data_IF_787919640008
#
_entry.id   IF_787919640008
#
_cell.length_a   1.000
_cell.length_b   1.000
_cell.length_c   1.000
_cell.angle_alpha   90.00
_cell.angle_beta   90.00
_cell.angle_gamma   90.00
#
_symmetry.space_group_name_H-M   'P 1'
#
loop_
_entity.id
_entity.type
_entity.pdbx_description
1 polymer ?
#
# COMPACT_ATOMS: atom_id res chain seq x y z
N UNK A 1 -9.59 8.63 -0.51
CA UNK A 1 -9.82 8.37 0.90
C UNK A 1 -10.50 10.08 1.16
N UNK A 2 -11.28 9.96 1.65
CA UNK A 2 -11.66 11.26 2.64
C UNK A 2 -11.08 11.36 3.96
N UNK A 3 -10.08 12.27 3.96
CA UNK A 3 -9.74 12.23 5.64
C UNK A 3 -10.49 13.20 6.36
N UNK A 4 -10.51 12.16 7.84
CA UNK A 4 -11.68 12.80 8.84
C UNK A 4 -10.48 14.16 10.01
N UNK A 5 -10.60 15.21 10.10
CA UNK A 5 -9.86 15.80 10.26
C UNK A 5 -10.80 15.90 11.98
N UNK A 6 -10.30 15.05 12.77
CA UNK A 6 -10.33 14.87 13.97
C UNK A 6 -9.15 14.04 15.08
N UNK A 7 -8.01 15.20 14.72
CA UNK A 7 -7.06 15.00 15.22
C UNK A 7 -7.09 15.57 16.72
N UNK A 8 -6.76 14.79 17.75
CA UNK A 8 -6.70 14.82 19.22
C UNK A 8 -6.30 16.68 19.52
N UNK A 9 -7.28 16.95 19.42
CA UNK A 9 -6.85 18.82 20.50
C UNK A 9 -6.44 18.35 21.52
N UNK A 10 -5.16 19.60 21.43
CA UNK A 10 -4.41 19.41 22.70
C UNK A 10 -5.13 20.86 23.72
N UNK A 11 -5.84 20.28 24.40
CA UNK A 11 -6.73 20.74 25.47
C UNK A 11 -5.77 21.62 26.83
N UNK A 12 -4.60 21.21 26.65
CA UNK A 12 -3.56 21.40 27.75
C UNK A 12 -3.09 22.61 27.16
N UNK A 13 -3.23 23.48 26.24
CA UNK A 13 -2.37 24.53 26.46
C UNK A 13 -3.44 25.92 26.07
N UNK A 14 -4.90 25.50 27.46
CA UNK A 14 -5.79 26.52 27.31
C UNK A 14 -5.71 26.14 28.92
N UNK A 15 -5.25 25.54 29.66
CA UNK A 15 -5.19 25.41 30.86
C UNK A 15 -7.27 24.98 31.51
N UNK A 16 -7.31 24.60 30.29
CA UNK A 16 -9.12 23.75 30.93
C UNK A 16 -8.67 22.67 32.09
N UNK A 17 -9.77 22.89 33.30
CA UNK A 17 -9.44 21.52 34.06
C UNK A 17 -10.20 20.71 34.02
N UNK A 18 -11.10 20.79 33.06
CA UNK A 18 -12.08 19.39 32.64
C UNK A 18 -12.16 18.67 31.09
N UNK A 19 -10.46 18.80 31.07
CA UNK A 19 -10.14 18.12 29.20
C UNK A 19 -10.88 16.45 29.18
N UNK A 20 -11.36 15.81 30.26
CA UNK A 20 -12.20 14.82 30.18
C UNK A 20 -13.03 14.67 29.25
N UNK A 21 -14.05 15.46 29.72
CA UNK A 21 -15.45 14.92 28.96
C UNK A 21 -15.58 15.46 27.72
N UNK A 22 -14.17 16.77 27.24
CA UNK A 22 -13.66 17.34 26.35
C UNK A 22 -13.23 16.13 25.38
N UNK A 23 -12.26 15.36 25.85
CA UNK A 23 -11.80 14.35 24.92
C UNK A 23 -13.03 13.40 24.45
N UNK A 24 -13.76 13.07 25.58
CA UNK A 24 -14.74 11.86 25.44
C UNK A 24 -15.96 12.29 24.72
N UNK A 25 -16.01 13.91 24.10
CA UNK A 25 -16.96 14.21 23.17
C UNK A 25 -16.35 14.25 22.02
N UNK A 26 -14.98 14.03 22.25
CA UNK A 26 -13.95 14.48 20.44
C UNK A 26 -14.06 13.10 19.71
N UNK A 27 -13.77 12.24 20.64
CA UNK A 27 -13.93 10.43 20.77
C UNK A 27 -14.93 9.94 19.92
N UNK A 28 -16.22 10.81 20.51
CA UNK A 28 -17.53 10.28 20.36
C UNK A 28 -18.04 11.21 18.81
N UNK A 29 -17.50 12.21 18.22
CA UNK A 29 -18.01 12.75 17.49
C UNK A 29 -17.31 11.89 15.91
N UNK A 30 -15.67 11.86 16.73
CA UNK A 30 -15.05 11.02 15.24
C UNK A 30 -15.66 9.76 15.12
N UNK A 31 -15.97 8.87 16.16
CA UNK A 31 -16.78 7.65 16.16
C UNK A 31 -18.09 7.72 15.31
N UNK A 32 -18.67 9.17 15.23
CA UNK A 32 -20.23 8.74 14.68
C UNK A 32 -19.85 9.58 13.13
N UNK A 33 -18.58 10.02 12.88
CA UNK A 33 -18.23 10.51 11.73
C UNK A 33 -17.84 9.34 10.66
N UNK A 34 -16.89 8.64 11.61
CA UNK A 34 -16.07 7.20 11.05
C UNK A 34 -17.51 6.52 10.80
N UNK A 35 -18.33 6.15 11.89
CA UNK A 35 -19.14 5.21 11.01
C UNK A 35 -19.93 5.57 10.14
N UNK A 36 -20.77 7.08 10.31
CA UNK A 36 -21.33 7.37 8.42
C UNK A 36 -20.79 7.29 7.47
N UNK A 37 -19.49 7.72 7.33
CA UNK A 37 -18.50 7.24 6.13
C UNK A 37 -18.45 6.05 5.82
N UNK A 38 -18.60 5.33 6.97
CA UNK A 38 -18.50 3.47 6.45
C UNK A 38 -19.57 2.99 5.79
N UNK A 39 -20.78 3.75 6.89
CA UNK A 39 -21.79 2.83 6.06
C UNK A 39 -22.19 3.63 4.70
N UNK A 40 -21.59 5.27 3.84
CA UNK A 40 -21.80 5.41 3.02
C UNK A 40 -20.69 4.69 1.87
N UNK A 41 -20.01 3.97 2.35
CA UNK A 41 -19.02 3.89 1.06
C UNK A 41 -18.94 2.21 1.22
N UNK A 42 -19.50 1.61 1.90
CA UNK A 42 -19.66 -0.22 2.37
C UNK A 42 -19.46 -0.82 0.90
N UNK A 43 -20.31 -0.21 -0.36
CA UNK A 43 -20.73 -0.54 -1.58
C UNK A 43 -19.28 -0.50 -2.14
N UNK A 44 -18.60 0.90 -2.09
CA UNK A 44 -17.56 0.87 -2.79
C UNK A 44 -16.49 0.10 -2.16
N UNK A 45 -16.35 0.16 -0.67
CA UNK A 45 -15.17 -0.74 -0.52
C UNK A 45 -15.44 -2.08 -0.95
N UNK A 46 -16.89 -3.01 -1.25
CA UNK A 46 -16.67 -4.33 -1.51
C UNK A 46 -16.47 -4.21 -2.90
N UNK A 47 -16.73 -3.40 -4.21
CA UNK A 47 -16.40 -3.24 -5.28
C UNK A 47 -15.11 -3.18 -5.58
N UNK A 48 -14.19 -2.30 -4.94
CA UNK A 48 -12.98 -2.42 -5.27
C UNK A 48 -12.44 -3.37 -4.76
N UNK A 49 -12.98 -4.01 -3.50
CA UNK A 49 -12.34 -5.73 -3.12
C UNK A 49 -12.57 -6.70 -4.36
N UNK A 50 -13.64 -6.81 -4.54
CA UNK A 50 -13.70 -7.37 -5.89
C UNK A 50 -13.04 -7.44 -7.31
N UNK A 51 -12.25 -5.84 -7.39
CA UNK A 51 -11.68 -5.46 -8.33
C UNK A 51 -9.91 -6.16 -8.27
N UNK A 52 -9.93 -6.68 -6.96
CA UNK A 52 -8.28 -7.56 -6.50
C UNK A 52 -8.43 -9.04 -7.53
N UNK A 53 -7.34 -9.62 -7.62
CA UNK A 53 -7.44 -10.42 -8.30
C UNK A 53 -6.55 -11.51 -7.40
N UNK A 54 -7.26 -13.30 -7.48
CA UNK A 54 -6.79 -14.01 -6.21
C UNK A 54 -4.90 -13.93 -6.40
N UNK A 55 -4.30 -13.78 -6.02
CA UNK A 55 -2.71 -14.15 -5.60
C UNK A 55 -2.40 -14.98 -4.85
N UNK A 56 -3.00 -15.79 -5.88
CA UNK A 56 -2.55 -17.96 -5.44
C UNK A 56 -1.98 -17.74 -3.83
N UNK A 57 -2.26 -18.57 -3.41
CA UNK A 57 -1.70 -19.07 -2.04
C UNK A 57 -0.16 -19.29 -1.88
N UNK A 58 0.38 -18.28 -1.40
CA UNK A 58 2.06 -18.33 -1.41
C UNK A 58 2.35 -19.09 -0.09
N UNK A 59 2.71 -20.53 -0.09
CA UNK A 59 2.65 -21.30 1.53
C UNK A 59 3.20 -20.97 2.19
N UNK A 60 4.43 -19.84 2.32
CA UNK A 60 5.18 -19.45 2.61
C UNK A 60 4.98 -18.12 3.83
N UNK A 61 5.89 -18.30 4.99
CA UNK A 61 5.58 -16.94 5.77
C UNK A 61 6.08 -15.97 6.23
N UNK A 62 6.09 -15.17 4.72
CA UNK A 62 7.03 -13.90 4.72
C UNK A 62 6.44 -12.81 5.06
N UNK A 63 7.14 -11.90 5.91
CA UNK A 63 6.47 -10.60 6.00
C UNK A 63 6.16 -10.07 5.20
N UNK A 64 6.27 -10.31 3.94
CA UNK A 64 5.75 -9.81 2.53
C UNK A 64 4.22 -10.14 2.20
N UNK A 65 3.73 -11.22 2.88
CA UNK A 65 2.65 -11.56 2.94
C UNK A 65 1.42 -10.93 3.73
N UNK A 66 2.16 -9.81 4.60
CA UNK A 66 1.78 -8.89 5.85
C UNK A 66 1.23 -7.86 4.88
N UNK A 67 2.28 -7.38 4.01
CA UNK A 67 2.43 -6.07 3.38
C UNK A 67 1.73 -6.40 2.11
N UNK A 68 0.80 -7.48 1.63
CA UNK A 68 0.22 -7.69 0.59
C UNK A 68 -1.16 -7.52 1.22
N UNK A 69 -1.69 -8.23 2.21
CA UNK A 69 -2.76 -7.84 2.68
C UNK A 69 -3.27 -6.62 3.40
N UNK A 70 -2.01 -5.40 3.95
CA UNK A 70 -2.74 -4.16 4.47
C UNK A 70 -2.39 -3.55 3.04
N UNK A 71 -1.91 -3.99 1.76
CA UNK A 71 -2.39 -3.56 0.59
C UNK A 71 -3.53 -3.24 -0.06
N UNK A 72 -4.15 -4.75 0.17
CA UNK A 72 -5.72 -5.22 -0.46
C UNK A 72 -6.61 -4.31 0.42
N UNK A 73 -6.33 -4.21 1.56
CA UNK A 73 -7.05 -3.71 2.86
C UNK A 73 -7.14 -1.91 2.26
N UNK A 74 -6.02 -1.36 2.24
CA UNK A 74 -5.68 0.26 1.87
C UNK A 74 -6.02 0.37 0.50
N UNK A 75 -6.32 -0.64 -0.89
CA UNK A 75 -7.07 -0.23 -1.90
C UNK A 75 -8.48 0.14 -1.78
N UNK A 76 -8.97 -1.22 -1.08
CA UNK A 76 -10.28 -1.60 -0.78
C UNK A 76 -10.75 -0.15 0.29
N UNK A 77 -10.45 0.50 0.87
CA UNK A 77 -10.22 2.00 1.54
C UNK A 77 -10.12 3.18 0.52
N UNK A 78 -9.70 2.71 -0.74
CA UNK A 78 -9.58 3.99 -1.14
C UNK A 78 -8.25 4.60 -0.98
N UNK A 79 -7.30 4.05 -0.78
CA UNK A 79 -5.77 4.42 -0.05
C UNK A 79 -4.58 3.96 -1.21
N UNK A 80 -5.12 4.53 -2.61
CA UNK A 80 -3.79 4.13 -3.68
C UNK A 80 -2.74 4.45 -3.41
N UNK A 81 -2.51 5.71 -2.91
CA UNK A 81 -0.76 5.71 -2.51
C UNK A 81 -0.34 5.06 -1.78
N UNK A 82 -1.10 4.28 -0.76
CA UNK A 82 -0.90 3.49 0.55
C UNK A 82 -0.25 1.92 -0.41
N UNK A 83 -1.21 1.74 -1.09
CA UNK A 83 -1.44 0.60 -1.73
C UNK A 83 -0.40 0.22 -2.45
N UNK A 84 -0.31 1.34 -3.14
CA UNK A 84 1.41 1.22 -4.18
C UNK A 84 2.54 1.35 -3.41
N UNK A 85 2.71 2.11 -2.78
CA UNK A 85 3.72 1.96 -2.14
C UNK A 85 3.83 0.13 -1.13
N UNK A 86 3.03 -0.23 -0.18
CA UNK A 86 3.40 -1.31 0.34
C UNK A 86 3.46 -2.42 -0.54
N UNK A 87 2.72 -2.29 -2.00
CA UNK A 87 2.84 -3.52 -3.12
C UNK A 87 4.49 -3.55 -3.32
N UNK A 88 5.34 -1.76 -3.82
CA UNK A 88 6.17 -1.87 -4.47
C UNK A 88 6.97 -2.69 -3.05
N UNK A 89 7.32 -2.24 -2.28
CA UNK A 89 7.56 -2.87 -0.57
C UNK A 89 7.53 -4.52 -0.66
N UNK A 90 6.58 -4.99 -0.73
CA UNK A 90 6.22 -6.11 -0.68
C UNK A 90 6.51 -6.79 -2.32
N UNK A 91 6.74 -6.43 -3.23
CA UNK A 91 7.17 -6.66 -4.56
C UNK A 91 9.45 -6.79 -4.25
N UNK A 92 9.60 -5.88 -3.99
CA UNK A 92 11.29 -5.75 -3.23
C UNK A 92 11.54 -6.83 -2.27
N UNK A 93 10.58 -7.03 -0.85
CA UNK A 93 11.36 -8.06 -0.47
C UNK A 93 10.79 -9.43 -1.00
N UNK A 94 10.17 -9.58 -1.85
CA UNK A 94 9.78 -11.34 -2.26
C UNK A 94 11.17 -10.87 -3.18
N UNK A 95 11.34 -10.25 -4.27
CA UNK A 95 12.53 -10.40 -4.83
C UNK A 95 14.09 -10.49 -4.05
N UNK A 96 13.73 -10.30 -3.11
CA UNK A 96 14.81 -10.98 -2.11
C UNK A 96 14.84 -11.90 -1.50
N UNK A 97 13.65 -12.47 -1.33
CA UNK A 97 13.27 -14.15 -1.09
C UNK A 97 13.83 -14.62 -2.27
N UNK A 98 13.46 -14.49 -3.03
CA UNK A 98 13.63 -15.29 -4.51
C UNK A 98 15.04 -15.79 -4.66
N UNK A 99 16.26 -14.42 -4.06
CA UNK A 99 17.40 -14.55 -4.19
C UNK A 99 18.19 -15.58 -3.41
N UNK A 100 17.60 -14.87 -2.04
CA UNK A 100 17.86 -16.06 -0.28
C UNK A 100 17.64 -17.25 -0.96
N UNK A 101 16.42 -17.78 -1.18
CA UNK A 101 15.83 -19.59 -1.70
C UNK A 101 17.15 -19.84 -2.21
N UNK A 102 17.38 -19.26 -3.68
CA UNK A 102 18.14 -19.70 -4.76
C UNK A 102 19.99 -19.43 -4.61
N UNK A 103 20.05 -19.58 -2.98
CA UNK A 103 21.49 -19.19 -2.78
C UNK A 103 21.92 -18.48 -3.40
N UNK A 104 21.74 -16.87 -3.83
CA UNK A 104 22.49 -15.74 -3.86
C UNK A 104 22.19 -14.35 -2.89
N UNK A 105 22.65 -14.44 -1.83
CA UNK A 105 22.15 -13.65 -0.68
C UNK A 105 23.43 -12.55 -1.24
N UNK A 106 24.67 -12.09 -1.78
CA UNK A 106 25.12 -11.11 -2.23
C UNK A 106 23.97 -10.18 -3.18
N UNK A 107 23.10 -10.89 -3.65
CA UNK A 107 21.91 -10.05 -4.55
C UNK A 107 20.57 -9.02 -3.23
N UNK A 108 20.97 -9.33 -2.02
CA UNK A 108 20.12 -8.91 -1.14
C UNK A 108 20.82 -7.49 -1.03
N UNK A 109 21.63 -7.07 -1.21
CA UNK A 109 22.16 -5.86 -0.63
C UNK A 109 22.05 -4.60 -1.75
N UNK A 110 21.56 -5.67 -3.65
CA UNK A 110 21.92 -4.67 -4.63
C UNK A 110 20.54 -3.63 -4.77
N UNK A 111 20.18 -2.78 -5.47
CA UNK A 111 19.21 -2.01 -5.75
C UNK A 111 18.04 -2.62 -6.06
N UNK A 112 16.82 -2.02 -5.75
CA UNK A 112 15.29 -3.14 -6.44
C UNK A 112 16.01 -3.54 -8.41
N UNK A 113 16.25 -2.54 -9.01
CA UNK A 113 16.45 -2.44 -10.10
C UNK A 113 17.53 -3.33 -10.55
N UNK A 114 18.10 -3.38 -10.19
CA UNK A 114 19.51 -4.38 -10.73
C UNK A 114 19.56 -5.69 -9.85
N UNK A 115 18.89 -5.98 -8.88
CA UNK A 115 17.94 -7.24 -8.00
C UNK A 115 17.30 -7.83 -9.13
N UNK A 116 15.89 -7.07 -9.75
CA UNK A 116 15.04 -7.49 -10.67
C UNK A 116 16.05 -8.02 -12.19
N UNK A 117 16.70 -7.25 -12.62
CA UNK A 117 17.66 -7.53 -13.86
C UNK A 117 18.49 -8.98 -13.66
N UNK A 118 18.87 -8.87 -12.61
CA UNK A 118 19.89 -10.22 -12.06
C UNK A 118 18.85 -11.56 -11.71
N UNK A 119 17.96 -11.37 -11.29
CA UNK A 119 16.93 -12.34 -11.09
C UNK A 119 16.56 -13.13 -11.99
N UNK A 120 16.53 -12.28 -13.48
CA UNK A 120 16.06 -12.47 -14.76
C UNK A 120 16.91 -13.24 -15.44
N UNK A 121 18.26 -12.45 -14.97
CA UNK A 121 19.25 -12.95 -16.09
C UNK A 121 19.57 -14.25 -15.51
N UNK A 122 19.42 -14.67 -14.30
CA UNK A 122 19.57 -16.07 -14.11
C UNK A 122 18.58 -17.31 -14.25
N UNK A 123 17.72 -16.40 -14.72
CA UNK A 123 16.11 -17.28 -14.97
C UNK A 123 15.63 -17.79 -13.67
N UNK A 124 15.72 -16.96 -12.93
CA UNK A 124 14.97 -17.35 -11.42
C UNK A 124 13.25 -16.69 -11.17
N UNK A 125 13.49 -15.91 -11.97
CA UNK A 125 12.20 -14.92 -12.34
C UNK A 125 12.00 -15.16 -14.08
N UNK A 126 10.93 -15.41 -14.70
CA UNK A 126 9.99 -14.89 -15.62
C UNK A 126 10.39 -13.77 -16.68
N UNK A 127 10.76 -13.36 -17.70
CA UNK A 127 10.63 -11.71 -17.92
C UNK A 127 8.97 -11.59 -18.25
N UNK A 128 8.08 -12.40 -18.02
CA UNK A 128 6.95 -11.40 -17.60
C UNK A 128 6.97 -11.44 -16.42
N UNK A 129 7.67 -12.16 -15.28
CA UNK A 129 7.26 -11.50 -13.65
C UNK A 129 8.11 -10.08 -13.77
N UNK A 130 9.48 -10.24 -14.23
CA UNK A 130 10.87 -9.01 -14.46
C UNK A 130 9.65 -8.03 -15.12
N UNK A 131 9.06 -7.98 -16.18
CA UNK A 131 8.56 -6.91 -16.84
C UNK A 131 7.79 -5.98 -15.66
N UNK A 132 6.35 -6.90 -14.74
CA UNK A 132 5.56 -6.74 -14.06
C UNK A 132 6.12 -5.83 -12.67
N UNK A 133 7.33 -6.28 -11.87
CA UNK A 133 7.61 -6.07 -10.97
C UNK A 133 8.76 -4.95 -11.30
N UNK A 134 9.24 -4.66 -12.35
CA UNK A 134 10.12 -3.19 -13.13
C UNK A 134 9.28 -1.76 -12.95
N UNK A 135 7.88 -2.65 -13.78
CA UNK A 135 6.60 -1.60 -13.71
C UNK A 135 6.02 -1.42 -12.61
N UNK A 136 6.18 -2.18 -11.10
CA UNK A 136 5.57 -2.04 -9.98
C UNK A 136 6.39 -0.95 -9.26
N UNK A 137 8.11 -1.13 -10.09
CA UNK A 137 9.19 -0.29 -9.26
C UNK A 137 9.19 1.31 -9.94
N UNK A 138 9.18 1.14 -10.82
CA UNK A 138 8.65 2.73 -11.81
C UNK A 138 7.34 3.78 -11.39
N UNK A 139 6.06 2.74 -11.02
CA UNK A 139 4.90 3.69 -10.47
C UNK A 139 5.25 3.73 -9.12
N UNK A 140 6.37 2.78 -8.00
CA UNK A 140 6.33 3.30 -6.83
C UNK A 140 7.06 4.32 -6.72
N UNK A 141 7.85 4.40 -7.08
CA UNK A 141 9.57 5.44 -7.13
C UNK A 141 8.64 6.72 -7.80
N UNK A 142 7.70 6.72 -8.78
CA UNK A 142 7.17 8.07 -9.49
C UNK A 142 5.92 8.47 -7.73
N UNK A 143 5.35 7.81 -7.28
CA UNK A 143 4.85 7.87 -5.85
C UNK A 143 5.80 8.64 -4.64
N UNK A 144 6.77 7.48 -4.53
CA UNK A 144 7.25 8.60 -3.65
C UNK A 144 7.72 9.45 -3.54
N UNK A 145 8.72 9.98 -4.91
CA UNK A 145 9.40 10.45 -4.98
C UNK A 145 8.52 12.38 -5.13
N UNK A 146 6.86 11.61 -5.19
CA UNK A 146 5.93 12.47 -5.28
C UNK A 146 6.46 13.84 -6.58
N UNK A 147 6.64 13.24 -7.87
CA UNK A 147 7.16 13.96 -8.66
C UNK A 147 5.75 14.93 -9.46
N UNK A 148 6.37 16.08 -10.03
CA UNK A 148 5.06 16.75 -10.56
C UNK A 148 3.87 16.15 -11.59
N UNK A 149 4.53 14.75 -12.25
CA UNK A 149 3.63 14.40 -12.34
C UNK A 149 3.17 13.09 -12.25
N UNK A 150 3.49 13.15 -11.02
CA UNK A 150 2.35 12.58 -9.96
C UNK A 150 1.57 13.42 -8.67
N UNK A 151 1.94 14.37 -8.50
CA UNK A 151 1.46 15.63 -8.04
C UNK A 151 0.14 15.87 -8.70
N UNK A 152 -0.36 15.75 -10.02
CA UNK A 152 -1.09 16.01 -10.86
C UNK A 152 -2.18 15.12 -11.54
N UNK A 153 -2.01 13.57 -10.90
CA UNK A 153 -2.77 12.57 -10.64
C UNK A 153 -3.68 12.82 -10.22
N UNK A 154 -5.08 12.21 -11.00
CA UNK A 154 -6.15 11.89 -10.56
C UNK A 154 -6.59 11.25 -9.67
N UNK A 155 -7.42 10.84 -9.16
CA UNK A 155 -7.86 9.91 -7.75
C UNK A 155 -8.05 9.00 -8.91
N UNK A 156 -8.61 8.43 -9.71
CA UNK A 156 -8.88 7.88 -10.68
C UNK A 156 -7.99 7.11 -11.55
N UNK A 157 -6.58 7.94 -11.75
CA UNK A 157 -5.26 7.79 -12.46
C UNK A 157 -4.94 6.54 -11.26
N UNK A 158 -4.78 7.46 -10.19
CA UNK A 158 -4.02 6.11 -8.68
C UNK A 158 -4.89 4.79 -8.79
N UNK A 159 -6.34 4.88 -8.94
CA UNK A 159 -7.26 3.97 -8.90
C UNK A 159 -6.54 2.64 -9.76
N UNK A 160 -6.71 3.15 -11.05
CA UNK A 160 -5.92 2.13 -12.12
C UNK A 160 -4.40 1.69 -12.08
N UNK A 161 -3.13 2.88 -11.88
CA UNK A 161 -2.32 2.64 -10.98
C UNK A 161 -2.13 1.35 -10.22
N UNK A 162 -3.02 2.01 -8.98
CA UNK A 162 -3.17 0.86 -7.16
C UNK A 162 -3.61 -0.33 -7.89
N UNK A 163 -4.48 -0.54 -8.88
CA UNK A 163 -5.59 -2.00 -9.44
C UNK A 163 -4.24 -2.88 -9.85
N UNK A 164 -3.44 -2.17 -11.02
CA UNK A 164 -2.31 -2.79 -11.98
C UNK A 164 -1.37 -2.95 -10.85
N UNK A 165 -0.66 -2.48 -9.88
CA UNK A 165 0.57 -2.83 -8.97
C UNK A 165 -0.16 -4.04 -8.26
N UNK A 166 -1.24 -4.27 -7.70
CA UNK A 166 -1.68 -5.43 -6.62
C UNK A 166 -2.05 -6.70 -7.58
N UNK A 167 -2.63 -6.68 -8.68
CA UNK A 167 -3.15 -7.76 -9.47
C UNK A 167 -1.81 -8.04 -10.68
N UNK A 168 -0.22 -7.35 -10.87
CA UNK A 168 0.56 -7.49 -11.41
C UNK A 168 1.80 -8.26 -9.93
N UNK A 169 1.58 -8.35 -9.45
CA UNK A 169 2.42 -8.74 -7.91
C UNK A 169 1.77 -10.25 -8.14
#
# INVERSE_FOLDING_TARGET
MRYFDCTKFDYKKFNITETSDLIERDKAAYKHSFQQWINSEIDNIVERKWEIENIRVVDETGDFIRLIKEAELSYSLGAYFSTIALVGVASEDLCRYFAEKQGHQKLTNHSQFDRINKLNELGIISSSVHSKFDKIRKIRNNCLHFNEGFKSQKRDDLKIEAASCINDL
#
